data_IF_707245591323
#
_entry.id   IF_707245591323
#
_cell.length_a   1.000
_cell.length_b   1.000
_cell.length_c   1.000
_cell.angle_alpha   90.00
_cell.angle_beta   90.00
_cell.angle_gamma   90.00
#
_symmetry.space_group_name_H-M   'P 1'
#
loop_
_entity.id
_entity.type
_entity.pdbx_description
1 polymer ?
#
# COMPACT_ATOMS: atom_id res chain seq x y z
N UNK A 1 37.93 -2.93 3.47
CA UNK A 1 37.32 -2.42 4.98
C UNK A 1 36.05 -1.24 5.01
N UNK A 2 34.74 -2.32 5.30
CA UNK A 2 33.60 -1.75 5.19
C UNK A 2 32.73 -0.01 5.69
N UNK A 3 32.95 0.82 5.21
CA UNK A 3 32.08 1.82 5.61
C UNK A 3 30.77 1.46 5.25
N UNK A 4 30.38 1.53 7.15
CA UNK A 4 29.23 0.41 7.79
C UNK A 4 28.68 1.80 8.08
N UNK A 5 28.22 2.98 6.81
CA UNK A 5 27.45 4.20 6.95
C UNK A 5 26.11 3.88 7.33
N UNK A 6 25.98 4.08 8.48
CA UNK A 6 24.35 3.67 9.51
C UNK A 6 23.55 5.39 9.17
N UNK A 7 23.73 5.81 7.56
CA UNK A 7 22.73 7.12 7.43
C UNK A 7 21.75 6.30 6.56
N UNK A 8 20.56 6.92 6.96
CA UNK A 8 19.11 6.57 6.23
C UNK A 8 19.32 6.72 4.86
N UNK A 9 20.05 5.70 4.15
CA UNK A 9 20.11 5.85 2.83
C UNK A 9 18.64 5.34 2.12
N UNK A 10 17.54 6.28 1.98
CA UNK A 10 16.52 5.48 1.16
C UNK A 10 16.56 6.28 -0.66
N UNK A 11 16.76 5.03 -1.12
CA UNK A 11 16.59 5.02 -2.34
C UNK A 11 15.37 5.86 -3.03
N UNK A 12 14.90 6.45 -3.34
CA UNK A 12 13.88 7.45 -3.90
C UNK A 12 13.45 6.52 -5.07
N UNK A 13 14.01 5.95 -5.53
CA UNK A 13 13.77 5.13 -7.04
C UNK A 13 12.78 4.10 -6.36
N UNK A 14 13.65 3.33 -5.51
CA UNK A 14 13.29 2.38 -5.10
C UNK A 14 11.87 2.36 -4.33
N UNK A 15 11.95 3.15 -3.21
CA UNK A 15 10.67 3.33 -2.87
C UNK A 15 9.66 3.97 -3.83
N UNK A 16 9.69 4.77 -4.91
CA UNK A 16 8.99 5.15 -5.91
C UNK A 16 8.57 3.50 -6.65
N UNK A 17 9.18 2.73 -6.47
CA UNK A 17 8.85 1.20 -7.14
C UNK A 17 7.89 0.76 -6.42
N UNK A 18 7.88 0.47 -5.30
CA UNK A 18 7.83 0.08 -4.24
C UNK A 18 5.96 0.56 -3.86
N UNK A 19 6.01 1.81 -3.93
CA UNK A 19 5.15 2.60 -3.96
C UNK A 19 3.91 2.08 -5.38
N UNK A 20 4.44 1.87 -6.62
CA UNK A 20 3.82 1.73 -7.86
C UNK A 20 3.50 0.09 -7.52
N UNK A 21 4.23 -0.63 -7.42
CA UNK A 21 4.03 -1.65 -6.36
C UNK A 21 2.98 -2.26 -5.93
N UNK A 22 2.44 -1.36 -4.73
CA UNK A 22 1.87 -1.23 -4.12
C UNK A 22 0.36 -1.30 -3.93
N UNK A 23 0.23 0.15 -5.34
CA UNK A 23 -0.87 0.60 -5.86
C UNK A 23 -1.33 -0.64 -6.86
N UNK A 24 -0.49 -1.38 -7.45
CA UNK A 24 -1.57 -2.15 -8.24
C UNK A 24 -1.75 -3.76 -7.29
N UNK A 25 -1.20 -3.65 -6.57
CA UNK A 25 -1.39 -4.83 -4.98
C UNK A 25 -2.79 -3.94 -5.04
N UNK A 26 -2.99 -3.14 -4.23
CA UNK A 26 -3.80 -2.86 -3.55
C UNK A 26 -5.35 -2.48 -5.17
N UNK A 27 -5.33 -2.29 -6.42
CA UNK A 27 -6.26 -2.67 -7.50
C UNK A 27 -6.36 -4.07 -7.64
N UNK A 28 -5.51 -4.94 -7.82
CA UNK A 28 -6.29 -6.52 -7.81
C UNK A 28 -6.56 -6.95 -6.57
N UNK A 29 -6.42 -6.84 -5.54
CA UNK A 29 -7.01 -6.90 -4.35
C UNK A 29 -8.46 -6.77 -4.33
N UNK A 30 -8.78 -5.12 -4.73
CA UNK A 30 -10.40 -5.15 -4.95
C UNK A 30 -10.97 -5.60 -6.38
N UNK A 31 -10.35 -6.01 -7.16
CA UNK A 31 -10.38 -6.74 -8.00
C UNK A 31 -11.18 -8.12 -8.01
N UNK A 32 -10.16 -8.38 -7.30
CA UNK A 32 -10.29 -10.06 -6.84
C UNK A 32 -11.95 -9.76 -5.92
N UNK A 33 -12.30 -8.89 -5.10
CA UNK A 33 -13.33 -8.85 -3.87
C UNK A 33 -13.91 -9.17 -4.95
N UNK A 34 -14.26 -8.22 -5.79
CA UNK A 34 -15.78 -8.15 -6.86
C UNK A 34 -15.65 -8.70 -7.66
N UNK A 35 -14.73 -9.71 -8.14
CA UNK A 35 -14.78 -11.21 -9.10
C UNK A 35 -15.25 -12.30 -7.96
N UNK A 36 -14.78 -11.99 -6.63
CA UNK A 36 -15.13 -13.39 -5.75
C UNK A 36 -16.97 -13.42 -5.48
N UNK A 37 -17.82 -11.56 -5.26
CA UNK A 37 -18.62 -11.23 -5.21
C UNK A 37 -19.83 -11.66 -6.46
N UNK A 38 -19.01 -11.86 -7.65
CA UNK A 38 -19.24 -12.34 -9.14
C UNK A 38 -19.83 -13.48 -9.45
N UNK A 39 -18.77 -14.75 -8.67
CA UNK A 39 -18.81 -16.13 -8.83
C UNK A 39 -19.53 -16.26 -7.94
N UNK A 40 -20.02 -15.52 -7.10
CA UNK A 40 -21.53 -16.26 -5.87
C UNK A 40 -22.60 -17.27 -6.73
N UNK A 41 -22.73 -18.12 -6.37
CA UNK A 41 -23.89 -18.78 -7.48
C UNK A 41 -25.01 -17.97 -6.72
N UNK A 42 -25.68 -17.38 -7.59
CA UNK A 42 -27.48 -17.09 -6.88
C UNK A 42 -28.17 -18.04 -6.25
N UNK A 43 -28.83 -17.85 -5.30
CA UNK A 43 -29.40 -18.71 -4.32
C UNK A 43 -30.53 -20.34 -4.96
N UNK A 44 -30.79 -19.38 -5.98
CA UNK A 44 -31.84 -20.23 -6.23
C UNK A 44 -31.21 -21.28 -7.48
N UNK A 45 -30.00 -21.11 -8.03
CA UNK A 45 -29.08 -22.19 -8.65
C UNK A 45 -29.24 -23.29 -8.14
N UNK A 46 -29.40 -23.56 -6.75
CA UNK A 46 -29.06 -24.61 -5.50
C UNK A 46 -30.41 -25.47 -5.98
N UNK A 47 -31.76 -24.91 -6.04
CA UNK A 47 -32.44 -25.50 -6.11
C UNK A 47 -33.51 -25.64 -4.50
N UNK A 48 -34.46 -26.21 -4.61
CA UNK A 48 -35.30 -26.44 -3.05
C UNK A 48 -34.12 -27.02 -2.56
N UNK A 49 -33.64 -28.03 -2.76
CA UNK A 49 -33.27 -29.19 -2.27
C UNK A 49 -31.90 -28.66 -1.80
N UNK A 50 -31.38 -27.74 -2.69
CA UNK A 50 -29.67 -27.39 -1.95
C UNK A 50 -30.08 -26.25 -1.48
N UNK A 51 -31.12 -25.60 -1.34
CA UNK A 51 -31.55 -24.58 -0.34
C UNK A 51 -30.72 -24.73 1.33
N UNK A 52 -30.78 -25.64 2.18
CA UNK A 52 -29.34 -25.84 3.20
C UNK A 52 -28.18 -26.01 2.89
N UNK A 53 -27.45 -26.38 1.26
CA UNK A 53 -26.40 -26.31 0.86
C UNK A 53 -25.70 -24.62 0.57
N UNK A 54 -26.61 -23.67 -0.03
CA UNK A 54 -26.46 -22.56 0.15
C UNK A 54 -26.53 -21.42 1.70
N UNK A 55 -27.18 -21.97 2.41
CA UNK A 55 -27.30 -21.83 3.39
C UNK A 55 -25.93 -22.06 4.60
N UNK A 56 -25.23 -22.81 4.28
CA UNK A 56 -24.22 -23.44 4.57
C UNK A 56 -23.01 -22.26 3.76
N UNK A 57 -23.26 -22.92 2.88
CA UNK A 57 -22.21 -22.26 2.12
C UNK A 57 -21.64 -20.57 2.22
N UNK A 58 -23.23 -19.83 2.09
CA UNK A 58 -23.10 -18.44 2.49
C UNK A 58 -22.77 -18.19 4.13
N UNK A 59 -23.11 -19.30 4.84
CA UNK A 59 -23.03 -19.17 6.15
C UNK A 59 -21.98 -19.23 6.82
N UNK A 60 -21.15 -20.09 6.40
CA UNK A 60 -19.69 -20.00 6.78
C UNK A 60 -18.35 -19.87 5.70
N UNK A 61 -18.46 -20.75 4.52
CA UNK A 61 -17.40 -20.87 3.69
C UNK A 61 -17.32 -19.11 3.04
N UNK A 62 -18.57 -18.78 2.33
CA UNK A 62 -18.60 -17.45 1.78
C UNK A 62 -18.21 -16.53 2.55
N UNK A 63 -18.99 -15.90 3.93
CA UNK A 63 -18.72 -15.20 4.95
C UNK A 63 -17.14 -15.20 5.18
N UNK A 64 -16.33 -16.35 5.83
CA UNK A 64 -15.07 -16.04 6.10
C UNK A 64 -14.07 -15.29 5.43
N UNK A 65 -14.44 -16.32 4.04
CA UNK A 65 -13.44 -15.43 2.88
C UNK A 65 -13.87 -14.51 2.26
N UNK A 66 -15.21 -13.36 2.29
CA UNK A 66 -14.82 -12.28 2.07
C UNK A 66 -14.09 -11.35 3.19
N UNK A 67 -14.88 -11.79 4.37
CA UNK A 67 -13.85 -11.01 5.93
C UNK A 67 -12.40 -11.40 5.47
N UNK A 68 -11.74 -12.63 5.19
CA UNK A 68 -10.25 -12.68 4.91
C UNK A 68 -9.66 -11.47 3.80
N UNK A 69 -10.63 -11.51 2.62
CA UNK A 69 -10.09 -10.39 1.61
C UNK A 69 -10.31 -8.92 1.74
N UNK A 70 -11.75 -8.84 2.71
CA UNK A 70 -11.21 -7.66 3.42
C UNK A 70 -10.27 -7.21 4.47
N UNK A 71 -10.07 -8.41 5.52
CA UNK A 71 -8.66 -7.77 6.31
C UNK A 71 -7.53 -7.55 5.54
N UNK A 72 -7.58 -8.50 4.18
CA UNK A 72 -5.96 -7.77 3.49
C UNK A 72 -6.11 -7.09 2.54
N UNK A 73 -7.25 -6.91 2.12
CA UNK A 73 -7.58 -5.29 1.38
C UNK A 73 -6.61 -4.10 2.20
N UNK A 74 -7.83 -3.87 3.66
CA UNK A 74 -7.35 -3.24 4.96
C UNK A 74 -5.85 -3.04 5.00
N UNK A 75 -4.97 -4.22 5.18
CA UNK A 75 -3.90 -4.53 5.38
C UNK A 75 -3.02 -4.08 4.25
N UNK A 76 -3.50 -4.09 3.20
CA UNK A 76 -2.71 -3.45 2.08
C UNK A 76 -2.80 -1.97 1.76
N UNK A 77 -4.32 -1.36 1.70
CA UNK A 77 -4.15 -0.30 2.02
C UNK A 77 -3.55 0.15 3.04
N UNK A 78 -3.01 0.45 4.58
CA UNK A 78 -2.67 0.76 5.35
C UNK A 78 -1.04 0.87 5.41
N UNK A 79 -0.53 0.26 4.93
CA UNK A 79 0.71 -0.10 4.42
C UNK A 79 1.15 0.75 3.35
N UNK A 80 0.33 0.54 2.04
CA UNK A 80 0.39 2.24 0.58
C UNK A 80 0.55 3.39 2.17
N UNK A 81 -0.48 3.97 2.58
CA UNK A 81 -0.58 4.90 3.23
C UNK A 81 0.50 4.75 4.21
N UNK A 82 1.35 4.16 4.47
CA UNK A 82 2.52 4.05 5.71
C UNK A 82 3.78 4.75 4.23
N UNK A 83 3.99 3.67 3.44
CA UNK A 83 4.92 4.32 2.61
C UNK A 83 4.37 5.65 1.85
N UNK A 84 3.64 5.65 1.78
CA UNK A 84 3.20 7.34 0.82
C UNK A 84 3.37 8.34 1.85
N UNK A 85 3.34 8.06 3.30
CA UNK A 85 3.31 9.07 4.14
C UNK A 85 5.37 9.42 4.43
N UNK A 86 5.72 7.52 4.72
CA UNK A 86 7.33 8.31 4.79
C UNK A 86 7.93 8.76 3.38
N UNK A 87 7.14 8.61 2.17
CA UNK A 87 7.80 9.25 0.87
C UNK A 87 8.32 10.53 0.96
N UNK A 88 6.66 10.79 1.76
CA UNK A 88 6.71 12.30 1.29
C UNK A 88 7.50 13.38 2.33
N UNK A 89 7.81 12.48 3.86
CA UNK A 89 8.47 12.91 4.83
C UNK A 89 9.85 13.09 4.30
N UNK A 90 10.69 12.17 3.58
CA UNK A 90 11.52 12.01 3.03
C UNK A 90 12.10 12.81 1.82
N UNK A 91 11.07 13.60 0.89
CA UNK A 91 10.87 14.55 -0.07
C UNK A 91 10.69 16.05 0.63
N UNK A 92 10.32 15.77 1.90
CA UNK A 92 10.28 17.76 2.59
C UNK A 92 11.34 17.92 3.23
N UNK A 93 11.88 16.79 4.19
CA UNK A 93 13.54 16.55 4.62
C UNK A 93 14.46 17.17 3.49
N UNK A 94 14.57 16.51 2.24
CA UNK A 94 15.58 16.62 0.80
C UNK A 94 15.42 17.77 0.87
N UNK A 95 14.20 18.65 0.72
CA UNK A 95 13.56 20.54 0.39
C UNK A 95 14.81 20.89 1.33
N UNK A 96 14.03 20.77 2.87
CA UNK A 96 14.58 21.61 3.76
C UNK A 96 16.72 21.23 3.72
N UNK A 97 17.24 20.28 3.24
CA UNK A 97 18.69 20.14 3.68
C UNK A 97 19.02 21.30 2.54
N UNK A 98 17.98 20.92 1.29
CA UNK A 98 18.53 21.81 -0.02
C UNK A 98 18.87 23.26 0.07
N UNK A 99 17.49 23.76 0.99
CA UNK A 99 17.20 25.69 1.04
C UNK A 99 18.45 25.89 2.50
N UNK A 100 18.63 24.86 3.11
CA UNK A 100 19.84 24.93 4.51
C UNK A 100 21.19 25.39 3.26
N UNK A 101 21.51 24.20 3.19
CA UNK A 101 22.84 24.81 1.55
C UNK A 101 22.41 25.72 0.68
N UNK A 102 22.01 26.02 0.44
CA UNK A 102 21.20 27.44 -0.24
C UNK A 102 21.76 28.26 0.47
N UNK A 103 21.40 28.34 1.94
CA UNK A 103 21.65 29.47 2.64
C UNK A 103 22.86 29.30 3.30
N UNK A 104 23.32 28.16 4.07
CA UNK A 104 24.84 28.59 3.55
C UNK A 104 25.64 29.01 2.57
N UNK A 105 25.55 28.74 1.53
CA UNK A 105 26.49 28.91 0.10
C UNK A 105 26.25 30.57 0.06
N UNK A 106 25.07 31.17 0.70
CA UNK A 106 24.66 32.73 0.31
C UNK A 106 25.75 33.34 1.15
N UNK A 107 25.34 33.34 2.46
CA UNK A 107 26.26 33.68 3.60
C UNK A 107 27.50 33.35 3.56
N UNK A 108 28.47 31.65 2.46
CA UNK A 108 29.78 31.86 2.66
C UNK A 108 30.42 32.59 1.37
N UNK A 109 29.42 33.00 0.62
CA UNK A 109 29.49 33.84 -0.48
C UNK A 109 29.30 35.46 -0.57
N UNK A 110 29.14 35.62 0.63
CA UNK A 110 28.65 37.19 1.10
C UNK A 110 30.02 37.61 2.08
N UNK A 111 30.55 36.84 2.68
CA UNK A 111 31.89 36.87 3.79
C UNK A 111 33.13 36.70 2.69
N UNK A 112 32.88 36.43 1.48
CA UNK A 112 34.09 35.95 0.78
C UNK A 112 34.63 37.35 0.14
N UNK A 113 34.23 38.84 0.28
CA UNK A 113 34.01 40.20 -0.37
C UNK A 113 34.88 41.00 0.38
#
# INVERSE_FOLDING_TARGET
>A
MGDDHKGFWVDPVALEECRQRLAQVRYRTAELLRVAEQADPEWFIWGALGAQMAAAYWGGCGRDLYRQLEMMAEGIAGRVEAIDAAGKAYQDTDRGIAEALRGIHRLLGEDGK
#
